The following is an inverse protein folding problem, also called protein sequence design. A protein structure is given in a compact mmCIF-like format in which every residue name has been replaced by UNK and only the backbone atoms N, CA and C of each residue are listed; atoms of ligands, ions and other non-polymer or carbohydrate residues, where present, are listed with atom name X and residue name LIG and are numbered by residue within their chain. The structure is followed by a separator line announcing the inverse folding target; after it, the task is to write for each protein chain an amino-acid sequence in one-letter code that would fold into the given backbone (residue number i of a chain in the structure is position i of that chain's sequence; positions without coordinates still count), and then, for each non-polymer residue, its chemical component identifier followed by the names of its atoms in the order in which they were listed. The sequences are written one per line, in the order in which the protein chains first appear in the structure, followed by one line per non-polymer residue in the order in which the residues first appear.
data_IF_891653000805
#
_entry.id   IF_891653000805
#
_cell.length_a   1.000
_cell.length_b   1.000
_cell.length_c   1.000
_cell.angle_alpha   90.00
_cell.angle_beta   90.00
_cell.angle_gamma   90.00
#
_symmetry.space_group_name_H-M   'P 1'
#
loop_
_entity.id
_entity.type
_entity.pdbx_description
1 polymer ?
#
# COMPACT_ATOMS: atom_id res chain seq x y z
N UNK A 1 -19.04 -14.64 -3.14
CA UNK A 1 -18.35 -14.13 -4.28
C UNK A 1 -16.97 -14.31 -3.50
N UNK A 2 -15.44 -15.17 -3.73
CA UNK A 2 -14.53 -15.21 -3.70
C UNK A 2 -14.16 -14.42 -3.97
N UNK A 3 -12.86 -13.95 -2.52
CA UNK A 3 -11.93 -12.95 -3.21
C UNK A 3 -10.28 -13.03 -2.71
N UNK A 4 -9.76 -13.08 -3.67
CA UNK A 4 -8.43 -13.60 -3.16
C UNK A 4 -7.49 -12.02 -3.24
N UNK A 5 -6.00 -11.98 -2.85
CA UNK A 5 -4.98 -11.24 -2.68
C UNK A 5 -3.81 -11.33 -2.95
N UNK A 6 -3.05 -11.05 -3.93
CA UNK A 6 -1.49 -11.43 -3.63
C UNK A 6 -1.08 -10.18 -3.41
N UNK A 7 0.05 -10.47 -2.51
CA UNK A 7 0.79 -9.48 -2.11
C UNK A 7 2.24 -8.83 -2.97
N UNK A 8 2.62 -9.86 -4.07
CA UNK A 8 3.52 -10.34 -4.78
C UNK A 8 2.96 -8.75 -6.32
N UNK A 9 1.58 -9.09 -5.91
CA UNK A 9 1.21 -7.95 -7.55
C UNK A 9 0.06 -6.75 -6.79
N UNK A 10 -0.22 -6.71 -5.26
CA UNK A 10 -0.75 -5.85 -4.73
C UNK A 10 -1.97 -5.87 -5.35
N UNK A 11 -2.65 -6.67 -5.80
CA UNK A 11 -4.13 -6.30 -6.61
C UNK A 11 -5.27 -7.43 -5.80
N UNK A 12 -6.50 -7.83 -6.32
CA UNK A 12 -7.56 -8.37 -5.87
C UNK A 12 -7.94 -9.32 -7.03
N UNK A 13 -7.86 -10.72 -6.68
CA UNK A 13 -8.29 -11.44 -7.75
C UNK A 13 -9.96 -12.04 -7.39
N UNK A 14 -10.47 -12.14 -8.51
CA UNK A 14 -12.23 -12.66 -8.36
C UNK A 14 -12.26 -14.37 -8.66
N UNK A 15 -12.77 -15.12 -7.99
CA UNK A 15 -12.92 -16.26 -8.64
C UNK A 15 -13.53 -16.50 -9.20
N UNK A 16 -14.50 -15.65 -9.70
CA UNK A 16 -15.61 -15.56 -10.73
C UNK A 16 -14.68 -15.51 -11.96
N UNK A 17 -13.92 -14.49 -12.19
CA UNK A 17 -13.30 -13.81 -13.40
C UNK A 17 -12.14 -14.12 -13.81
N UNK A 18 -11.09 -14.89 -12.83
CA UNK A 18 -9.62 -14.77 -13.32
C UNK A 18 -9.93 -16.38 -12.86
N UNK A 19 -9.39 -17.30 -14.18
CA UNK A 19 -9.01 -18.30 -14.08
C UNK A 19 -7.61 -19.25 -13.37
N UNK A 20 -6.73 -17.71 -13.44
CA UNK A 20 -5.21 -18.31 -12.96
C UNK A 20 -5.49 -17.14 -11.51
N UNK A 21 -4.93 -17.99 -10.34
CA UNK A 21 -4.08 -17.09 -9.73
C UNK A 21 -3.16 -17.21 -9.05
N UNK A 22 -2.38 -16.23 -9.16
CA UNK A 22 -0.63 -16.23 -8.66
C UNK A 22 -0.66 -17.48 -7.39
N UNK A 23 0.64 -17.86 -7.04
CA UNK A 23 0.33 -18.68 -5.99
C UNK A 23 0.80 -17.97 -4.35
N UNK A 24 0.74 -16.85 -4.49
CA UNK A 24 1.01 -16.17 -3.13
C UNK A 24 -0.61 -15.33 -2.84
N UNK A 25 -1.42 -16.07 -3.86
CA UNK A 25 -2.89 -15.14 -3.65
C UNK A 25 -3.55 -15.71 -2.59
N UNK A 26 -4.16 -14.81 -1.54
CA UNK A 26 -4.46 -15.63 -0.10
C UNK A 26 -5.76 -15.13 -0.14
N UNK A 27 -7.08 -16.13 0.54
CA UNK A 27 -8.11 -15.88 0.58
C UNK A 27 -8.55 -14.65 1.50
N UNK A 28 -9.09 -13.58 0.96
CA UNK A 28 -9.95 -12.51 1.68
C UNK A 28 -10.99 -12.41 2.13
N UNK A 29 -11.78 -11.97 3.04
CA UNK A 29 -12.73 -11.61 3.73
C UNK A 29 -13.32 -9.95 3.27
N UNK A 30 -14.78 -10.31 3.49
CA UNK A 30 -14.98 -8.95 2.29
C UNK A 30 -14.94 -7.41 3.54
N UNK A 31 -15.41 -7.74 4.37
CA UNK A 31 -15.15 -7.00 5.77
C UNK A 31 -13.40 -5.79 5.05
N UNK A 32 -12.53 -7.09 5.22
CA UNK A 32 -10.86 -6.88 4.79
C UNK A 32 -10.87 -5.99 3.41
N UNK A 33 -11.61 -6.47 2.41
CA UNK A 33 -11.81 -5.85 1.22
C UNK A 33 -12.32 -4.61 1.28
N UNK A 34 -13.25 -4.30 2.06
CA UNK A 34 -13.93 -2.94 2.01
C UNK A 34 -12.98 -2.09 2.80
N UNK A 35 -12.38 -2.43 4.15
CA UNK A 35 -11.73 -1.10 5.20
C UNK A 35 -10.50 -1.03 4.45
N UNK A 36 -9.95 -2.04 3.34
CA UNK A 36 -8.60 -1.81 3.35
C UNK A 36 -8.05 -1.31 2.04
N UNK A 37 -8.75 -2.30 0.68
CA UNK A 37 -8.91 -1.96 -0.45
C UNK A 37 -10.19 -1.18 -1.16
N UNK A 38 -11.34 -0.91 -0.65
CA UNK A 38 -12.30 -0.23 -1.47
C UNK A 38 -13.07 0.97 -0.80
N UNK A 39 -12.10 1.04 0.87
CA UNK A 39 -12.72 2.21 1.35
C UNK A 39 -11.46 2.44 1.86
N UNK A 40 -10.56 2.43 2.06
CA UNK A 40 -9.34 3.02 2.83
C UNK A 40 -8.88 3.91 3.68
N UNK A 41 -8.78 4.45 4.74
CA UNK A 41 -9.05 5.18 5.83
C UNK A 41 -7.87 6.23 5.15
N UNK A 42 -8.19 7.64 5.18
CA UNK A 42 -7.50 8.57 4.57
C UNK A 42 -5.76 8.54 4.93
N UNK A 43 -5.00 9.21 4.31
CA UNK A 43 -3.95 9.23 4.94
C UNK A 43 -3.18 8.07 5.32
N UNK A 44 -3.73 6.62 5.06
CA UNK A 44 -3.58 5.70 5.35
C UNK A 44 -2.36 4.81 4.12
N UNK A 45 -1.21 4.54 4.13
CA UNK A 45 -0.64 3.27 2.71
C UNK A 45 -1.79 1.63 3.25
N UNK A 46 -1.32 1.17 2.16
CA UNK A 46 -1.58 -0.49 1.88
C UNK A 46 -0.42 -1.04 2.34
N UNK A 47 -0.27 -1.93 3.31
CA UNK A 47 1.08 -3.19 3.05
C UNK A 47 0.17 -4.25 3.35
N UNK A 48 1.30 -5.06 3.84
CA UNK A 48 1.10 -6.34 4.33
C UNK A 48 1.51 -7.29 5.11
N UNK A 49 0.43 -7.72 6.15
CA UNK A 49 1.30 -8.63 7.53
C UNK A 49 2.06 -9.85 6.71
N UNK A 50 2.77 -10.59 7.61
CA UNK A 50 3.45 -11.83 7.52
C UNK A 50 2.81 -13.18 6.67
N UNK A 51 1.08 -12.88 6.80
CA UNK A 51 0.34 -14.06 6.19
C UNK A 51 0.28 -13.51 4.77
N UNK A 52 0.54 -12.11 4.30
CA UNK A 52 0.51 -11.62 3.10
C UNK A 52 -0.99 -11.04 2.66
N UNK A 53 -1.76 -10.64 3.98
CA UNK A 53 -3.29 -10.06 3.94
C UNK A 53 -2.64 -8.30 4.11
N UNK A 54 -3.87 -8.06 3.03
CA UNK A 54 -3.85 -6.43 3.04
C UNK A 54 -4.03 -6.12 4.07
N UNK A 55 -3.04 -5.03 4.57
CA UNK A 55 -3.47 -4.33 6.13
C UNK A 55 -2.93 -2.61 5.56
N UNK A 56 -3.67 -1.52 6.32
CA UNK A 56 -3.28 -0.07 6.48
C UNK A 56 -2.07 0.01 7.35
N UNK A 57 -1.19 0.98 6.44
CA UNK A 57 -0.12 1.51 8.04
C UNK A 57 -0.06 2.74 8.21
N UNK A 58 0.43 3.38 8.94
CA UNK A 58 0.67 4.90 8.45
C UNK A 58 2.33 4.92 7.76
N UNK A 59 1.92 5.86 6.97
CA UNK A 59 2.86 6.33 6.11
C UNK A 59 4.60 6.34 6.70
N UNK A 60 5.75 6.01 6.29
CA UNK A 60 6.57 5.69 6.99
C UNK A 60 6.90 7.45 7.38
N UNK A 61 7.67 8.10 8.64
CA UNK A 61 8.18 9.50 8.29
C UNK A 61 8.74 9.89 7.25
N UNK A 62 9.04 10.77 6.56
CA UNK A 62 9.30 11.66 5.70
C UNK A 62 10.80 12.07 6.60
N UNK A 63 11.83 11.78 6.21
CA UNK A 63 13.26 11.69 6.71
C UNK A 63 14.02 12.35 5.15
N UNK A 64 14.30 13.70 5.04
CA UNK A 64 14.71 14.20 3.89
C UNK A 64 16.32 13.70 3.99
N UNK A 65 16.61 13.47 3.07
CA UNK A 65 18.29 13.50 2.82
C UNK A 65 18.88 14.53 2.78
N UNK A 66 20.33 14.30 2.75
CA UNK A 66 20.98 15.07 3.18
C UNK A 66 21.30 16.45 2.08
N UNK A 67 20.98 15.98 0.69
CA UNK A 67 21.32 16.48 -0.43
C UNK A 67 19.68 16.91 -0.86
N UNK A 68 18.46 17.08 -0.33
CA UNK A 68 17.38 17.76 -0.23
C UNK A 68 17.35 18.98 1.17
N UNK A 69 17.97 18.36 2.04
CA UNK A 69 18.65 19.57 2.79
C UNK A 69 19.16 20.63 2.65
N UNK A 70 20.56 20.33 2.09
CA UNK A 70 21.19 21.38 1.54
C UNK A 70 20.98 22.07 0.71
N UNK A 71 19.68 21.55 -0.71
CA UNK A 71 18.98 22.23 -1.34
C UNK A 71 17.97 23.41 -0.71
N UNK A 72 17.28 22.58 0.22
CA UNK A 72 16.30 23.62 0.73
C UNK A 72 17.11 25.12 1.70
N UNK A 73 18.66 24.44 2.02
CA UNK A 73 19.58 25.99 2.68
C UNK A 73 19.88 26.94 1.02
N UNK A 74 20.07 26.27 0.64
CA UNK A 74 20.87 26.87 -0.99
C UNK A 74 19.45 27.86 -1.35
N UNK A 75 18.21 27.55 -1.76
CA UNK A 75 17.40 28.27 -1.94
C UNK A 75 16.58 29.14 -0.91
N UNK A 76 16.90 28.74 0.51
CA UNK A 76 16.64 29.80 1.57
C UNK A 76 17.68 30.90 1.53
N UNK A 77 18.92 31.20 1.55
CA UNK A 77 20.20 31.81 1.23
C UNK A 77 19.59 32.95 -0.09
N UNK A 78 19.70 31.81 -1.18
CA UNK A 78 19.52 33.32 -2.23
C UNK A 78 18.20 33.67 -2.08
N UNK A 79 17.03 33.29 -1.27
CA UNK A 79 15.72 34.42 -1.19
C UNK A 79 15.76 35.04 -0.23
N UNK A 80 17.42 35.44 0.78
CA UNK A 80 17.09 36.75 1.97
C UNK A 80 18.17 37.57 1.21
#
# INVERSE_FOLDING_TARGET
MSRYYSKTTGTTYLSSVHQHLPNDAVLIDENRYLSVIANPAPGKIRSHDADGLPILIDPPPYVPTAEELCTQIDTAADAA
#
